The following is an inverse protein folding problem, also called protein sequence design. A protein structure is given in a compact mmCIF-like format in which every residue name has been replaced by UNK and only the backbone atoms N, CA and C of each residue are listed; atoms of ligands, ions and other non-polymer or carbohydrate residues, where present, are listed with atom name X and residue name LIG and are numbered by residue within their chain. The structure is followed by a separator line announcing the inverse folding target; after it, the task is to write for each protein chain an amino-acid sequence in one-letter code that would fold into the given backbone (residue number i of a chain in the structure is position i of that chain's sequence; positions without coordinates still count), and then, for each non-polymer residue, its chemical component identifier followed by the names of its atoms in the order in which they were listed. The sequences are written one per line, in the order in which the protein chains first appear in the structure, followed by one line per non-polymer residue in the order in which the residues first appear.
data_IF_843183901313
#
_entry.id   IF_843183901313
#
_cell.length_a   1.000
_cell.length_b   1.000
_cell.length_c   1.000
_cell.angle_alpha   90.00
_cell.angle_beta   90.00
_cell.angle_gamma   90.00
#
_symmetry.space_group_name_H-M   'P 1'
#
loop_
_entity.id
_entity.type
_entity.pdbx_description
1 polymer ?
#
# COMPACT_ATOMS: atom_id res chain seq x y z
N UNK A 1 11.72 15.32 -14.45
CA UNK A 1 10.88 14.48 -15.09
C UNK A 1 10.47 13.51 -14.16
N UNK A 2 11.66 12.59 -13.98
CA UNK A 2 11.32 11.19 -13.23
C UNK A 2 10.49 11.15 -11.59
N UNK A 3 10.83 12.37 -11.25
CA UNK A 3 10.04 12.11 -9.84
C UNK A 3 8.44 13.05 -10.24
N UNK A 4 7.97 13.23 -10.86
CA UNK A 4 6.68 14.09 -11.20
C UNK A 4 6.10 12.85 -12.05
N UNK A 5 7.05 11.50 -12.39
CA UNK A 5 5.82 10.32 -12.89
C UNK A 5 5.84 9.46 -12.00
N UNK A 6 7.11 9.32 -10.81
CA UNK A 6 6.86 8.69 -10.14
C UNK A 6 5.78 8.70 -8.56
N UNK A 7 5.80 10.24 -8.60
CA UNK A 7 4.29 10.85 -7.87
C UNK A 7 3.26 10.75 -8.51
N UNK A 8 3.17 10.71 -9.77
CA UNK A 8 2.00 10.45 -10.75
C UNK A 8 1.52 9.11 -11.03
N UNK A 9 2.18 8.07 -10.60
CA UNK A 9 1.97 6.81 -10.77
C UNK A 9 1.33 6.51 -9.46
N UNK A 10 2.45 6.77 -8.24
CA UNK A 10 1.98 6.49 -7.07
C UNK A 10 0.37 6.84 -6.42
N UNK A 11 0.24 8.33 -6.85
CA UNK A 11 -0.95 9.01 -6.78
C UNK A 11 -2.45 7.96 -7.65
N UNK A 12 -2.14 7.88 -8.51
CA UNK A 12 -3.06 7.03 -9.39
C UNK A 12 -3.41 5.95 -8.92
N UNK A 13 -2.04 5.42 -8.41
CA UNK A 13 -2.21 4.30 -7.87
C UNK A 13 -3.22 3.73 -6.53
N UNK A 14 -2.84 5.15 -5.87
CA UNK A 14 -3.15 5.30 -4.59
C UNK A 14 -5.09 5.47 -4.57
N UNK A 15 -5.28 5.56 -5.70
CA UNK A 15 -6.37 6.00 -5.95
C UNK A 15 -7.57 4.47 -6.03
N UNK A 16 -7.34 3.66 -6.89
CA UNK A 16 -7.05 2.88 -7.33
C UNK A 16 -7.30 1.72 -5.98
N UNK A 17 -6.15 1.61 -5.42
CA UNK A 17 -6.33 0.87 -4.04
C UNK A 17 -6.88 1.64 -3.14
N UNK A 18 -7.50 2.65 -3.22
CA UNK A 18 -8.76 2.58 -1.65
C UNK A 18 -9.82 2.50 -2.46
N UNK A 19 -10.29 2.29 -3.61
CA UNK A 19 -11.50 1.69 -4.17
C UNK A 19 -11.15 -0.56 -3.87
N UNK A 20 -9.77 -0.48 -4.40
CA UNK A 20 -10.26 -1.68 -4.02
C UNK A 20 -10.13 -2.56 -2.51
N UNK A 21 -9.46 -1.79 -1.28
CA UNK A 21 -9.59 -1.84 0.11
C UNK A 21 -11.03 -1.49 0.14
N UNK A 22 -11.86 -0.28 -0.51
CA UNK A 22 -13.25 -0.52 0.03
C UNK A 22 -13.73 -1.55 0.16
N UNK A 23 -13.50 -2.27 -1.66
CA UNK A 23 -14.41 -4.24 -2.12
C UNK A 23 -14.09 -4.54 -0.90
N UNK A 24 -12.54 -5.00 -0.79
CA UNK A 24 -12.45 -6.07 0.11
C UNK A 24 -12.90 -5.98 1.31
N UNK A 25 -12.43 -4.54 2.09
CA UNK A 25 -13.58 -4.23 3.34
C UNK A 25 -14.95 -4.62 3.20
N UNK A 26 -16.19 -4.56 2.31
CA UNK A 26 -17.01 -5.17 2.46
C UNK A 26 -17.10 -6.60 2.26
N UNK A 27 -16.09 -7.17 1.57
CA UNK A 27 -16.53 -8.68 1.67
C UNK A 27 -15.81 -9.27 3.06
N UNK A 28 -14.97 -9.13 3.84
CA UNK A 28 -14.54 -9.59 4.80
C UNK A 28 -14.72 -9.00 6.24
N UNK A 29 -15.02 -7.42 5.90
CA UNK A 29 -14.90 -6.82 7.19
C UNK A 29 -16.18 -7.33 8.07
N UNK A 30 -16.78 -8.22 9.18
CA UNK A 30 -18.14 -8.10 9.94
C UNK A 30 -18.30 -7.14 10.53
N UNK A 31 -19.36 -6.91 10.59
CA UNK A 31 -20.14 -5.59 11.53
C UNK A 31 -19.08 -5.35 12.73
N UNK A 32 -18.31 -4.35 12.84
CA UNK A 32 -17.87 -4.05 14.08
C UNK A 32 -18.95 -3.90 14.91
N UNK A 33 -18.87 -3.96 16.45
CA UNK A 33 -19.78 -3.28 17.60
C UNK A 33 -19.83 -2.15 17.99
N UNK A 34 -20.60 -1.15 18.48
CA UNK A 34 -21.04 -0.23 18.25
C UNK A 34 -19.91 0.79 19.12
N UNK A 35 -19.07 1.13 18.69
CA UNK A 35 -18.10 1.92 19.05
C UNK A 35 -18.69 3.72 18.95
N UNK A 36 -17.80 4.77 19.54
CA UNK A 36 -17.86 5.93 19.41
C UNK A 36 -17.69 6.40 18.16
N UNK A 37 -18.64 7.20 17.33
CA UNK A 37 -18.14 7.59 15.92
C UNK A 37 -17.10 8.53 16.11
N UNK A 38 -16.73 9.17 16.62
CA UNK A 38 -15.06 9.92 16.56
C UNK A 38 -13.96 9.13 16.78
N UNK A 39 -13.99 7.88 17.26
CA UNK A 39 -12.98 6.51 17.86
C UNK A 39 -12.55 6.17 16.27
N UNK A 40 -14.13 5.29 16.02
CA UNK A 40 -14.11 4.84 14.55
C UNK A 40 -13.45 5.52 13.39
N UNK A 41 -13.79 7.06 13.50
CA UNK A 41 -13.29 7.66 12.47
C UNK A 41 -11.66 7.84 12.52
N UNK A 42 -11.46 8.04 13.70
CA UNK A 42 -9.86 8.54 13.77
C UNK A 42 -8.94 6.58 13.71
N UNK A 43 -9.64 5.25 14.32
CA UNK A 43 -9.03 4.28 13.85
C UNK A 43 -9.31 4.17 12.06
N UNK A 44 -9.86 4.70 11.35
CA UNK A 44 -10.04 4.47 9.80
C UNK A 44 -9.07 5.09 9.50
N UNK A 45 -9.02 6.44 9.47
CA UNK A 45 -7.33 7.74 9.35
C UNK A 45 -6.36 6.67 9.17
N UNK A 46 -5.91 6.41 10.55
CA UNK A 46 -4.79 5.69 11.22
C UNK A 46 -4.59 4.43 10.28
N UNK A 47 -5.33 3.70 9.97
CA UNK A 47 -5.44 2.47 9.16
C UNK A 47 -5.00 2.53 7.87
N UNK A 48 -5.74 3.83 7.30
CA UNK A 48 -5.64 3.82 5.81
C UNK A 48 -3.73 4.24 5.47
N UNK A 49 -3.71 5.69 6.45
CA UNK A 49 -2.19 6.46 6.23
C UNK A 49 -1.16 5.45 6.92
N UNK A 50 -1.17 4.33 7.61
CA UNK A 50 -0.47 3.18 7.73
C UNK A 50 -0.42 2.29 6.48
N UNK A 51 -1.21 1.96 5.61
CA UNK A 51 -1.13 1.42 4.42
C UNK A 51 -0.52 2.08 3.34
N UNK A 52 -1.04 3.59 2.96
CA UNK A 52 -0.27 4.79 2.44
C UNK A 52 1.12 4.73 2.29
N UNK A 53 1.50 4.23 3.67
CA UNK A 53 2.54 4.85 4.04
C UNK A 53 4.01 3.48 3.80
N UNK A 54 3.39 2.19 4.18
CA UNK A 54 3.69 1.35 3.86
C UNK A 54 3.86 1.20 2.25
N UNK A 55 2.75 1.52 1.85
CA UNK A 55 2.97 1.00 -0.28
C UNK A 55 4.27 1.79 -0.58
N UNK A 56 4.24 3.20 0.11
CA UNK A 56 5.07 4.30 -0.61
C UNK A 56 6.66 3.63 -0.59
N UNK A 57 7.22 3.13 1.00
CA UNK A 57 8.01 2.73 1.33
C UNK A 57 8.56 1.64 0.51
N UNK A 58 7.11 0.61 0.09
CA UNK A 58 7.83 -0.30 -0.77
C UNK A 58 8.12 0.22 -2.03
N UNK A 59 7.53 1.45 -2.66
CA UNK A 59 7.52 1.70 -4.01
C UNK A 59 8.75 2.68 -3.96
N UNK A 60 9.44 3.03 -3.15
CA UNK A 60 10.21 3.90 -3.14
C UNK A 60 11.52 3.49 -3.30
N UNK A 61 11.87 2.07 -2.42
CA UNK A 61 12.44 0.94 -1.79
C UNK A 61 13.17 0.42 -3.18
N UNK A 62 11.72 -0.38 -4.12
CA UNK A 62 12.01 -1.00 -5.23
C UNK A 62 12.66 0.09 -6.45
N UNK A 63 12.23 1.53 -6.52
CA UNK A 63 12.37 2.60 -7.27
C UNK A 63 13.91 2.60 -7.10
N UNK A 64 14.54 2.22 -5.74
CA UNK A 64 15.88 2.62 -5.70
C UNK A 64 16.56 1.09 -5.45
N UNK A 65 16.16 -0.11 -6.00
CA UNK A 65 17.40 -0.75 -6.01
C UNK A 65 17.18 -1.62 -5.01
N UNK A 66 16.34 -1.63 -3.84
CA UNK A 66 16.31 -1.96 -2.82
C UNK A 66 15.14 -3.09 -2.65
N UNK A 67 15.26 -4.90 -2.71
CA UNK A 67 14.43 -5.53 -3.07
C UNK A 67 14.07 -6.07 -1.55
N UNK A 68 15.01 -5.88 -0.64
CA UNK A 68 14.87 -6.81 0.84
C UNK A 68 14.41 -5.55 1.59
N UNK A 69 13.60 -5.01 1.32
CA UNK A 69 12.39 -3.95 2.01
C UNK A 69 10.83 -5.18 1.72
N UNK A 70 10.67 -5.65 0.79
CA UNK A 70 9.70 -6.83 0.37
C UNK A 70 9.66 -7.81 2.37
N UNK A 71 11.02 -8.70 2.30
CA UNK A 71 11.13 -9.00 3.26
C UNK A 71 11.46 -8.42 4.90
N UNK A 72 11.69 -7.16 4.99
CA UNK A 72 11.85 -6.61 6.21
C UNK A 72 10.70 -6.41 6.39
N UNK A 73 9.76 -5.35 5.57
CA UNK A 73 8.17 -5.12 6.06
C UNK A 73 7.47 -6.96 6.31
N UNK A 74 7.83 -8.26 6.10
CA UNK A 74 6.82 -9.16 5.69
C UNK A 74 7.39 -9.26 7.44
N UNK A 75 8.56 -9.37 7.78
CA UNK A 75 9.06 -9.80 9.27
C UNK A 75 8.80 -8.95 10.44
N UNK A 76 8.59 -7.25 9.62
CA UNK A 76 7.82 -6.59 10.53
C UNK A 76 6.49 -6.96 10.99
N UNK A 77 5.96 -7.43 9.80
CA UNK A 77 4.27 -7.06 10.15
C UNK A 77 3.94 -8.82 10.60
N UNK A 78 4.94 -9.82 11.02
CA UNK A 78 4.44 -11.13 11.28
C UNK A 78 5.00 -10.52 12.94
N UNK A 79 6.14 -9.80 13.29
CA UNK A 79 6.91 -9.70 14.51
C UNK A 79 5.56 -8.85 15.46
N UNK A 80 5.19 -7.67 14.60
CA UNK A 80 4.17 -7.09 14.94
C UNK A 80 2.68 -7.78 15.19
N UNK A 81 2.02 -8.51 14.87
CA UNK A 81 1.15 -9.43 14.94
C UNK A 81 1.00 -10.20 15.98
N UNK A 82 2.14 -10.92 16.40
CA UNK A 82 2.44 -11.92 17.69
C UNK A 82 2.13 -11.04 18.63
N UNK A 83 1.91 -10.34 19.25
CA UNK A 83 1.48 -9.42 20.44
C UNK A 83 0.33 -9.13 19.94
N UNK A 84 -0.54 -9.02 18.92
CA UNK A 84 -1.61 -7.93 18.79
C UNK A 84 -2.88 -9.12 18.27
N UNK A 85 -2.79 -10.81 18.59
CA UNK A 85 -3.64 -11.50 18.34
C UNK A 85 -4.80 -11.71 19.35
N UNK A 86 -4.36 -11.13 20.94
CA UNK A 86 -5.02 -11.43 21.99
C UNK A 86 -6.18 -10.39 21.94
N UNK A 87 -6.26 -9.64 21.31
CA UNK A 87 -7.17 -8.12 21.17
C UNK A 87 -8.51 -8.08 20.42
N UNK A 88 -7.91 -8.36 19.10
CA UNK A 88 -8.90 -7.69 17.91
C UNK A 88 -9.71 -9.18 16.95
N UNK A 89 -10.93 -8.68 16.81
CA UNK A 89 -12.06 -9.59 16.24
C UNK A 89 -11.68 -9.20 14.64
N UNK A 90 -10.69 -8.81 13.81
CA UNK A 90 -10.66 -8.65 12.94
C UNK A 90 -9.82 -10.20 12.18
N UNK A 91 -10.97 -10.66 11.43
CA UNK A 91 -10.78 -11.71 10.51
C UNK A 91 -9.45 -11.73 9.63
N UNK A 92 -8.73 -12.91 10.18
CA UNK A 92 -7.41 -13.37 9.64
C UNK A 92 -7.27 -13.31 8.48
N UNK A 93 -8.18 -13.36 7.40
CA UNK A 93 -8.57 -13.68 5.90
C UNK A 93 -8.10 -12.15 5.45
N UNK A 94 -8.91 -11.36 6.01
CA UNK A 94 -8.96 -9.80 6.00
C UNK A 94 -7.83 -9.24 5.92
N UNK A 95 -6.98 -9.99 7.08
CA UNK A 95 -5.81 -8.95 7.19
C UNK A 95 -4.37 -9.72 6.08
N UNK A 96 -4.50 -10.93 6.28
CA UNK A 96 -4.03 -11.57 4.77
C UNK A 96 -4.06 -11.31 3.51
N UNK A 97 -5.15 -10.74 3.31
CA UNK A 97 -5.64 -10.61 1.94
C UNK A 97 -5.54 -8.79 1.89
N UNK A 98 -5.54 -8.42 2.80
CA UNK A 98 -5.32 -6.67 2.64
C UNK A 98 -3.95 -6.49 2.56
N UNK A 99 -2.84 -7.09 3.14
CA UNK A 99 -1.69 -7.50 2.72
C UNK A 99 -0.61 -7.62 1.40
N UNK A 100 -1.79 -8.71 0.92
CA UNK A 100 -1.02 -9.38 -0.05
C UNK A 100 -1.38 -8.11 -1.22
N UNK A 101 -2.67 -7.68 -1.24
CA UNK A 101 -3.49 -6.50 -2.13
C UNK A 101 -2.45 -5.46 -1.98
N UNK A 102 -1.61 -5.08 -0.65
CA UNK A 102 -1.46 -3.36 -0.45
C UNK A 102 0.22 -4.27 -1.29
N UNK A 103 0.80 -5.10 -0.84
CA UNK A 103 2.12 -5.55 -1.62
C UNK A 103 2.10 -5.47 -3.25
N UNK A 104 0.54 -6.40 -3.50
CA UNK A 104 0.65 -6.16 -5.17
C UNK A 104 0.77 -4.73 -5.88
N UNK A 105 0.01 -3.64 -5.06
CA UNK A 105 -0.26 -2.50 -5.78
C UNK A 105 1.09 -2.03 -5.60
N UNK A 106 1.75 -1.62 -4.62
CA UNK A 106 3.29 -1.08 -4.64
C UNK A 106 4.14 -2.17 -5.52
N UNK A 107 4.10 -3.07 -5.99
CA UNK A 107 4.71 -3.81 -7.13
C UNK A 107 4.72 -3.47 -8.31
N UNK A 108 3.22 -2.74 -8.88
CA UNK A 108 2.60 -2.90 -10.17
C UNK A 108 3.26 -1.07 -10.14
N UNK A 109 2.99 -0.54 -8.78
CA UNK A 109 3.55 0.93 -8.88
C UNK A 109 4.79 0.58 -9.63
N UNK A 110 5.61 0.24 -9.22
CA UNK A 110 6.72 -0.13 -9.63
C UNK A 110 7.70 -0.20 -10.83
N UNK A 111 6.57 -1.49 -11.41
CA UNK A 111 6.69 -2.21 -12.65
C UNK A 111 6.35 -1.19 -13.68
N UNK A 112 5.04 -0.48 -13.51
CA UNK A 112 4.75 0.56 -14.55
C UNK A 112 5.56 1.52 -14.64
N UNK A 113 6.11 2.38 -13.19
CA UNK A 113 7.42 3.05 -13.44
C UNK A 113 8.69 3.02 -13.96
N UNK A 114 9.03 1.81 -13.64
CA UNK A 114 10.13 0.74 -14.04
C UNK A 114 10.07 0.67 -15.85
N UNK A 115 8.89 0.42 -16.28
CA UNK A 115 8.70 0.38 -17.86
C UNK A 115 8.45 1.35 -18.38
N UNK A 116 8.25 2.68 -17.36
CA UNK A 116 7.99 3.93 -18.25
C UNK A 116 8.99 5.00 -18.33
N UNK A 117 10.14 4.56 -16.98
CA UNK A 117 10.86 5.18 -17.05
C UNK A 117 12.08 5.80 -18.55
N UNK A 118 12.05 5.02 -19.29
CA UNK A 118 13.01 4.55 -20.42
C UNK A 118 12.42 5.58 -21.75
N UNK A 119 11.33 5.30 -21.56
CA UNK A 119 10.06 6.13 -22.91
C UNK A 119 10.55 7.94 -22.17
N UNK A 120 10.58 7.96 -20.90
CA UNK A 120 11.06 9.44 -20.77
C UNK A 120 11.81 10.49 -21.24
N UNK A 121 12.56 9.32 -20.70
CA UNK A 121 14.42 9.81 -21.66
C UNK A 121 14.71 9.79 -22.55
N UNK A 122 13.99 9.08 -23.61
CA UNK A 122 13.97 9.18 -25.24
C UNK A 122 13.36 10.44 -25.49
N UNK A 123 12.45 10.59 -24.97
CA UNK A 123 11.54 12.22 -24.95
C UNK A 123 12.63 12.95 -24.91
N UNK A 124 13.54 13.50 -23.92
CA UNK A 124 13.92 14.70 -23.52
C UNK A 124 15.48 14.55 -24.46
N UNK A 125 15.56 13.28 -24.90
CA UNK A 125 16.96 13.53 -25.78
C UNK A 125 16.06 14.02 -27.19
N UNK A 126 15.02 14.34 -27.49
CA UNK A 126 14.69 14.02 -28.83
C UNK A 126 14.11 16.01 -28.76
N UNK A 127 13.45 16.14 -27.97
CA UNK A 127 14.09 17.65 -27.84
C UNK A 127 14.77 18.61 -27.34
N UNK A 128 16.12 17.98 -26.92
CA UNK A 128 17.14 18.59 -26.32
C UNK A 128 18.08 18.77 -27.90
#
# INVERSE_FOLDING_TARGET
MKYILFAAIYLLGETIGYFMFKFIRRRFEKKEPEQNNREKRRNKYNTIAKGLLERFFIYISLANGLPHVLTLLGALKIGTRLNTEKQHAISNDYFLIGNLVSILLALLYFFVYDKLIPYLYLIQEAYN
#
